data_IF_926496159340
#
_entry.id   IF_926496159340
#
_cell.length_a   1.000
_cell.length_b   1.000
_cell.length_c   1.000
_cell.angle_alpha   90.00
_cell.angle_beta   90.00
_cell.angle_gamma   90.00
#
_symmetry.space_group_name_H-M   'P 1'
#
loop_
_entity.id
_entity.type
_entity.pdbx_description
1 polymer ?
#
# COMPACT_ATOMS: atom_id res chain seq x y z
N UNK A 1 -17.06 -59.71 -18.46
CA UNK A 1 -16.78 -59.35 -17.05
C UNK A 1 -15.97 -58.04 -17.18
N UNK A 2 -16.19 -57.07 -17.46
CA UNK A 2 -15.55 -55.71 -17.84
C UNK A 2 -14.92 -54.89 -16.31
N UNK A 3 -13.82 -54.75 -16.50
CA UNK A 3 -13.47 -53.91 -15.44
C UNK A 3 -13.48 -52.57 -16.14
N UNK A 4 -14.29 -51.61 -15.08
CA UNK A 4 -14.50 -50.09 -15.30
C UNK A 4 -13.21 -49.61 -14.30
N UNK A 5 -11.94 -49.37 -14.94
CA UNK A 5 -10.97 -48.27 -14.21
C UNK A 5 -11.57 -46.84 -14.18
N UNK A 6 -11.90 -46.88 -12.31
CA UNK A 6 -11.93 -45.92 -12.05
C UNK A 6 -11.01 -44.90 -12.11
N UNK A 7 -11.12 -43.76 -12.71
CA UNK A 7 -10.22 -42.39 -13.38
C UNK A 7 -10.52 -41.44 -12.06
N UNK A 8 -9.64 -41.09 -11.48
CA UNK A 8 -9.93 -39.95 -10.15
C UNK A 8 -9.82 -38.62 -10.53
N UNK A 9 -11.26 -38.81 -10.88
CA UNK A 9 -11.35 -36.69 -11.51
C UNK A 9 -11.61 -36.20 -10.14
N UNK A 10 -11.51 -36.14 -9.26
CA UNK A 10 -10.98 -35.26 -8.03
C UNK A 10 -9.65 -35.10 -7.92
N UNK A 11 -8.93 -35.38 -8.57
CA UNK A 11 -7.31 -34.94 -8.54
C UNK A 11 -6.83 -34.16 -9.32
N UNK A 12 -7.32 -33.80 -10.52
CA UNK A 12 -7.16 -32.95 -11.33
C UNK A 12 -7.96 -31.87 -11.60
N UNK A 13 -9.01 -31.27 -10.33
CA UNK A 13 -9.47 -30.38 -10.25
C UNK A 13 -8.92 -29.10 -9.20
N UNK A 14 -8.03 -30.38 -7.92
CA UNK A 14 -7.32 -29.50 -7.12
C UNK A 14 -5.79 -29.32 -7.93
N UNK A 15 -5.40 -29.88 -8.39
CA UNK A 15 -3.72 -29.37 -9.22
C UNK A 15 -4.11 -28.32 -10.37
N UNK A 16 -5.33 -28.30 -10.96
CA UNK A 16 -6.01 -26.90 -12.14
C UNK A 16 -5.88 -26.15 -11.26
N UNK A 17 -6.76 -25.67 -10.22
CA UNK A 17 -6.91 -24.93 -8.98
C UNK A 17 -5.87 -24.15 -8.34
N UNK A 18 -5.00 -24.93 -8.61
CA UNK A 18 -3.83 -24.56 -7.55
C UNK A 18 -2.46 -23.78 -8.59
N UNK A 19 -2.49 -24.34 -9.85
CA UNK A 19 -1.92 -23.95 -10.67
C UNK A 19 -2.52 -22.20 -11.44
N UNK A 20 -3.70 -22.20 -11.28
CA UNK A 20 -4.15 -21.25 -11.39
C UNK A 20 -4.15 -19.52 -10.58
N UNK A 21 -4.24 -19.96 -9.26
CA UNK A 21 -3.80 -19.57 -8.01
C UNK A 21 -2.58 -18.90 -8.40
N UNK A 22 -1.49 -19.59 -8.79
CA UNK A 22 -0.47 -19.84 -8.44
C UNK A 22 -0.14 -18.56 -9.76
N UNK A 23 -0.64 -18.67 -11.19
CA UNK A 23 -0.88 -17.76 -11.66
C UNK A 23 -1.14 -16.39 -11.48
N UNK A 24 -1.92 -15.91 -10.88
CA UNK A 24 -2.67 -14.77 -10.37
C UNK A 24 -2.10 -14.55 -9.44
N UNK A 25 -1.47 -14.95 -8.17
CA UNK A 25 -0.17 -14.72 -7.71
C UNK A 25 0.80 -14.06 -7.89
N UNK A 26 1.58 -14.78 -9.20
CA UNK A 26 2.72 -13.91 -10.00
C UNK A 26 2.20 -12.72 -10.40
N UNK A 27 1.51 -12.65 -11.33
CA UNK A 27 1.01 -11.21 -12.01
C UNK A 27 0.63 -10.16 -10.98
N UNK A 28 -0.42 -10.38 -9.34
CA UNK A 28 0.16 -9.75 -8.90
C UNK A 28 1.17 -8.99 -8.04
N UNK A 29 2.05 -9.75 -7.72
CA UNK A 29 3.22 -9.82 -7.70
C UNK A 29 4.31 -8.76 -8.64
N UNK A 30 4.11 -9.06 -9.60
CA UNK A 30 4.08 -8.19 -10.56
C UNK A 30 3.85 -7.16 -10.82
N UNK A 31 2.28 -6.93 -10.95
CA UNK A 31 1.64 -5.56 -11.06
C UNK A 31 2.43 -4.26 -9.28
N UNK A 32 2.13 -4.66 -8.23
CA UNK A 32 2.84 -4.25 -7.20
C UNK A 32 4.10 -3.82 -7.48
N UNK A 33 4.99 -5.05 -7.45
CA UNK A 33 6.57 -4.49 -8.03
C UNK A 33 6.91 -3.63 -8.46
N UNK A 34 6.02 -3.44 -9.93
CA UNK A 34 6.19 -2.61 -10.96
C UNK A 34 5.61 -1.49 -10.81
N UNK A 35 4.65 -1.30 -9.79
CA UNK A 35 4.05 0.07 -9.45
C UNK A 35 5.12 0.57 -8.48
N UNK A 36 5.40 -0.23 -7.61
CA UNK A 36 5.95 0.27 -6.05
C UNK A 36 7.49 0.40 -6.38
N UNK A 37 8.10 -0.05 -7.56
CA UNK A 37 9.48 0.22 -8.13
C UNK A 37 9.71 1.25 -8.70
N UNK A 38 8.27 1.76 -9.78
CA UNK A 38 8.60 3.18 -9.91
C UNK A 38 8.63 4.27 -9.33
N UNK A 39 8.00 4.14 -8.19
CA UNK A 39 7.86 5.40 -7.09
C UNK A 39 9.12 5.33 -6.87
N UNK A 40 10.12 4.85 -6.69
CA UNK A 40 11.39 4.86 -5.39
C UNK A 40 12.62 4.96 -7.21
N UNK A 41 12.36 4.09 -8.33
CA UNK A 41 13.11 4.63 -9.41
C UNK A 41 13.00 6.44 -9.78
N UNK A 42 11.76 6.92 -9.50
CA UNK A 42 11.40 7.94 -9.82
C UNK A 42 12.29 9.22 -9.05
N UNK A 43 11.54 8.72 -7.80
CA UNK A 43 11.88 9.53 -6.65
C UNK A 43 13.17 9.56 -6.54
N UNK A 44 13.93 8.20 -6.30
CA UNK A 44 15.53 8.65 -6.29
C UNK A 44 16.44 8.62 -7.29
N UNK A 45 15.84 9.13 -8.25
CA UNK A 45 16.89 9.79 -9.63
C UNK A 45 16.55 11.38 -9.55
N UNK A 46 15.27 11.72 -9.28
CA UNK A 46 14.35 12.69 -9.23
C UNK A 46 15.64 13.63 -7.64
N UNK A 47 15.59 13.18 -6.63
CA UNK A 47 16.76 13.70 -5.69
C UNK A 47 17.93 13.38 -6.30
N UNK A 48 18.26 12.44 -6.56
CA UNK A 48 20.01 12.41 -6.81
C UNK A 48 20.26 13.32 -7.90
N UNK A 49 19.79 13.49 -8.93
CA UNK A 49 19.79 14.23 -9.81
C UNK A 49 20.09 15.94 -9.62
N UNK A 50 19.32 16.08 -8.86
CA UNK A 50 19.19 17.68 -8.20
C UNK A 50 20.81 17.55 -7.14
N UNK A 51 20.68 16.75 -6.24
CA UNK A 51 22.09 16.64 -5.54
C UNK A 51 23.12 16.20 -5.97
N UNK A 52 23.73 16.21 -7.14
CA UNK A 52 24.30 15.82 -7.54
C UNK A 52 24.64 16.99 -8.78
N UNK A 53 23.61 18.08 -8.70
CA UNK A 53 24.17 19.32 -9.33
C UNK A 53 24.51 20.22 -8.73
N UNK A 54 25.95 20.91 -8.71
CA UNK A 54 26.14 21.89 -7.85
C UNK A 54 25.30 23.14 -7.83
N UNK A 55 24.33 23.72 -8.80
CA UNK A 55 23.58 24.48 -9.26
C UNK A 55 22.28 24.43 -8.13
N UNK A 56 21.92 23.64 -7.80
CA UNK A 56 20.47 23.19 -7.48
C UNK A 56 21.05 21.88 -5.67
N UNK A 57 22.13 22.00 -5.23
CA UNK A 57 22.06 20.87 -4.05
C UNK A 57 22.10 21.32 -3.38
N UNK A 58 22.34 22.63 -2.95
CA UNK A 58 22.06 23.21 -1.71
C UNK A 58 20.67 23.63 -1.56
N UNK A 59 19.99 24.26 -2.68
CA UNK A 59 18.38 24.61 -2.48
C UNK A 59 17.40 23.48 -2.14
N UNK A 60 18.14 21.85 -2.58
CA UNK A 60 17.32 20.80 -2.22
C UNK A 60 17.59 20.23 -1.04
N UNK A 61 18.80 20.58 -0.50
CA UNK A 61 19.29 20.11 0.86
C UNK A 61 18.17 21.40 2.00
N UNK A 62 18.72 22.41 1.28
CA UNK A 62 17.59 23.42 2.76
C UNK A 62 16.10 22.93 2.15
N UNK A 63 15.60 22.76 1.17
CA UNK A 63 14.33 21.93 1.16
C UNK A 63 14.06 20.86 2.20
N UNK A 64 14.68 20.19 2.34
CA UNK A 64 14.39 18.71 2.93
C UNK A 64 14.76 19.32 4.73
N UNK A 65 15.79 20.57 4.57
CA UNK A 65 15.82 20.51 6.25
C UNK A 65 14.89 21.69 6.90
N UNK A 66 14.62 22.58 6.24
CA UNK A 66 13.78 23.34 6.37
C UNK A 66 12.60 22.94 7.27
N UNK A 67 11.76 23.99 7.78
CA UNK A 67 10.54 24.16 8.61
C UNK A 67 9.36 23.28 8.18
N UNK A 68 9.40 22.72 7.18
CA UNK A 68 8.45 21.69 6.50
C UNK A 68 9.25 20.49 5.59
N UNK A 69 10.20 20.53 5.81
CA UNK A 69 11.18 19.29 5.45
C UNK A 69 11.06 17.94 5.99
N UNK A 70 11.85 16.57 5.49
CA UNK A 70 11.50 15.67 6.00
C UNK A 70 12.32 15.72 7.46
N UNK A 71 13.87 16.14 7.07
CA UNK A 71 14.31 16.28 8.13
C UNK A 71 14.13 17.44 9.14
N UNK A 72 13.55 16.77 10.17
CA UNK A 72 13.22 17.73 11.18
C UNK A 72 14.52 18.15 12.31
N UNK A 73 13.94 18.63 12.94
CA UNK A 73 14.61 19.47 14.11
C UNK A 73 15.38 18.43 14.96
N UNK A 74 14.87 17.47 15.08
CA UNK A 74 15.19 15.96 15.79
C UNK A 74 16.35 15.47 15.12
N UNK A 75 16.26 15.09 14.03
CA UNK A 75 17.29 15.08 13.02
C UNK A 75 18.56 15.17 13.04
N UNK A 76 18.09 17.00 12.80
CA UNK A 76 19.11 17.72 12.64
C UNK A 76 20.37 17.73 13.80
N UNK A 77 19.36 18.12 15.06
CA UNK A 77 20.16 17.81 16.13
C UNK A 77 21.28 16.47 16.52
N UNK A 78 20.37 15.29 16.31
CA UNK A 78 21.37 13.98 16.70
C UNK A 78 21.61 13.12 15.78
N UNK A 79 20.82 13.06 14.58
CA UNK A 79 21.95 12.88 13.12
C UNK A 79 23.26 13.45 12.92
N UNK A 80 23.04 14.92 13.04
CA UNK A 80 23.52 15.62 11.83
C UNK A 80 24.72 16.95 12.78
N UNK A 81 24.25 16.87 13.92
CA UNK A 81 24.49 17.75 14.67
C UNK A 81 26.08 18.25 14.85
N UNK A 82 26.89 18.79 15.52
CA UNK A 82 28.26 19.06 15.68
C UNK A 82 29.22 17.58 16.13
N UNK A 83 30.05 17.83 15.01
CA UNK A 83 31.00 16.53 15.37
C UNK A 83 30.12 15.13 14.70
N UNK A 84 28.97 15.04 13.79
CA UNK A 84 28.67 14.11 13.03
C UNK A 84 29.51 13.91 12.22
N UNK A 85 29.81 12.41 11.39
CA UNK A 85 30.67 12.39 10.48
C UNK A 85 29.60 12.04 9.44
N UNK A 86 28.48 12.54 9.87
CA UNK A 86 27.16 12.50 8.41
C UNK A 86 26.48 14.10 8.19
N UNK A 87 26.53 14.13 7.21
CA UNK A 87 25.67 15.78 6.83
C UNK A 87 24.43 15.68 5.90
N UNK A 88 23.21 16.40 6.32
CA UNK A 88 22.46 16.41 5.46
C UNK A 88 22.10 15.66 3.90
N UNK A 89 23.43 16.70 3.33
CA UNK A 89 23.64 16.27 2.01
C UNK A 89 24.26 15.04 1.44
N UNK A 90 25.12 14.05 2.46
CA UNK A 90 25.51 13.23 2.60
C UNK A 90 24.79 11.86 2.66
N UNK A 91 23.56 12.28 3.39
CA UNK A 91 22.12 11.59 4.39
C UNK A 91 21.55 11.20 2.82
N UNK A 92 21.29 12.75 2.26
CA UNK A 92 20.13 12.22 1.00
C UNK A 92 20.51 11.65 -0.27
N UNK A 93 21.61 12.02 -0.10
CA UNK A 93 22.45 11.37 -1.33
C UNK A 93 22.44 9.70 -1.23
N UNK A 94 23.04 9.79 -0.47
CA UNK A 94 23.21 7.94 0.19
C UNK A 94 21.24 7.23 0.09
N UNK A 95 20.88 7.92 0.84
CA UNK A 95 19.56 7.36 0.53
C UNK A 95 18.72 7.64 -0.82
N UNK A 96 18.68 8.72 -1.21
CA UNK A 96 18.49 8.45 -2.81
C UNK A 96 19.17 7.74 -3.82
N UNK A 97 20.64 7.29 -3.86
CA UNK A 97 20.96 6.25 -4.60
C UNK A 97 20.17 5.03 -4.14
N UNK A 98 19.97 4.82 -2.66
CA UNK A 98 19.60 3.33 -2.51
C UNK A 98 18.08 3.42 -2.61
N UNK A 99 17.41 4.33 -3.15
CA UNK A 99 16.11 4.19 -3.05
C UNK A 99 16.45 4.20 -4.86
N UNK A 100 16.78 4.87 -5.73
CA UNK A 100 17.25 4.00 -6.74
C UNK A 100 17.46 3.49 -7.78
N UNK A 101 18.82 2.46 -6.73
CA UNK A 101 19.11 0.64 -6.82
C UNK A 101 18.20 0.05 -6.66
N UNK A 102 17.52 0.38 -5.17
CA UNK A 102 16.41 -0.79 -4.98
C UNK A 102 15.23 -1.10 -5.80
N UNK A 103 14.98 0.14 -6.66
CA UNK A 103 13.86 0.66 -7.10
C UNK A 103 13.73 -0.07 -8.53
N UNK A 104 14.83 -0.04 -8.72
CA UNK A 104 15.68 -0.58 -10.03
C UNK A 104 15.78 -1.98 -9.44
N UNK A 105 15.97 -3.15 -8.56
CA UNK A 105 15.89 -3.79 -8.18
C UNK A 105 14.50 -4.52 -7.87
N UNK A 106 13.37 -3.94 -7.42
CA UNK A 106 11.88 -4.23 -7.39
C UNK A 106 11.58 -4.69 -8.79
N UNK A 107 11.77 -3.43 -9.90
CA UNK A 107 11.82 -4.10 -11.31
C UNK A 107 11.85 -4.81 -11.51
N UNK A 108 13.09 -5.14 -11.72
CA UNK A 108 13.85 -6.59 -12.11
C UNK A 108 13.21 -7.96 -11.38
N UNK A 109 12.65 -7.52 -9.85
CA UNK A 109 12.28 -8.72 -9.13
C UNK A 109 13.57 -9.40 -8.41
N UNK A 110 14.92 -8.46 -7.92
CA UNK A 110 15.78 -8.87 -6.84
C UNK A 110 15.52 -8.49 -5.99
N UNK A 111 15.44 -9.10 -4.98
CA UNK A 111 15.41 -9.09 -3.41
C UNK A 111 14.27 -8.44 -3.11
N UNK A 112 13.14 -8.89 -3.67
CA UNK A 112 12.32 -8.42 -3.06
C UNK A 112 11.66 -8.34 -2.24
N UNK A 113 11.44 -9.26 -1.09
CA UNK A 113 11.21 -9.44 0.66
C UNK A 113 11.83 -8.62 0.99
N UNK A 114 13.55 -8.46 1.29
CA UNK A 114 13.98 -8.17 2.25
C UNK A 114 13.82 -6.15 1.71
N UNK A 115 13.99 -5.90 0.52
CA UNK A 115 13.31 -4.71 -0.07
C UNK A 115 11.86 -3.81 0.43
N UNK A 116 10.86 -5.26 0.12
CA UNK A 116 9.43 -4.80 0.70
C UNK A 116 9.26 -4.64 2.22
N UNK A 117 9.99 -5.49 3.27
CA UNK A 117 10.11 -5.09 4.17
C UNK A 117 11.03 -4.23 4.68
N UNK A 118 11.98 -3.63 4.09
CA UNK A 118 12.66 -2.59 4.59
C UNK A 118 11.70 -1.00 4.56
N UNK A 119 11.35 -0.85 3.16
CA UNK A 119 10.61 0.23 3.00
C UNK A 119 8.93 0.12 3.42
N UNK A 120 8.70 -1.33 3.87
CA UNK A 120 7.45 -1.11 4.89
C UNK A 120 7.78 -0.21 5.93
N UNK A 121 8.72 -0.50 6.89
CA UNK A 121 8.82 0.00 8.30
C UNK A 121 9.88 1.32 7.87
N UNK A 122 10.60 1.77 6.22
CA UNK A 122 11.24 3.00 6.05
C UNK A 122 9.72 4.35 5.68
N UNK A 123 8.87 3.77 5.46
CA UNK A 123 8.23 4.58 4.76
C UNK A 123 7.25 5.04 6.17
N UNK A 124 7.09 4.66 7.25
CA UNK A 124 6.75 5.04 8.46
C UNK A 124 7.30 5.51 9.15
N UNK A 125 9.12 5.78 8.83
CA UNK A 125 9.47 6.70 9.27
C UNK A 125 9.55 7.84 8.90
N UNK A 126 9.35 7.65 7.59
CA UNK A 126 8.87 9.34 6.98
C UNK A 126 7.51 10.04 7.20
N UNK A 127 6.60 8.94 7.36
CA UNK A 127 5.09 9.59 7.91
C UNK A 127 5.21 10.05 9.61
N UNK A 128 6.27 10.05 10.67
CA UNK A 128 6.65 9.83 11.61
C UNK A 128 7.44 11.58 11.69
N UNK A 129 8.15 11.26 10.43
CA UNK A 129 8.76 12.70 10.77
C UNK A 129 8.43 13.71 10.27
N UNK A 130 7.66 13.83 9.61
CA UNK A 130 6.66 15.46 9.41
C UNK A 130 5.95 16.09 10.54
N UNK A 131 6.41 17.47 9.98
CA UNK A 131 5.82 18.47 10.80
C UNK A 131 4.92 18.40 11.43
N UNK A 132 3.57 17.80 11.00
CA UNK A 132 2.28 17.39 11.57
C UNK A 132 2.07 16.70 12.46
N UNK A 133 2.81 15.91 12.34
CA UNK A 133 2.87 14.44 14.09
C UNK A 133 3.58 15.48 14.85
N UNK A 134 4.55 16.10 14.71
CA UNK A 134 5.93 16.51 15.84
C UNK A 134 5.80 17.54 16.13
N UNK A 135 5.22 18.24 15.49
CA UNK A 135 5.35 19.75 15.86
C UNK A 135 3.96 20.29 16.67
N UNK A 136 3.53 20.58 17.70
CA UNK A 136 2.48 20.98 18.28
C UNK A 136 1.84 22.25 17.49
N UNK A 137 0.79 22.17 17.09
CA UNK A 137 0.30 23.24 16.62
C UNK A 137 0.22 23.59 14.91
N UNK A 138 1.21 22.60 14.31
CA UNK A 138 1.19 22.64 12.41
C UNK A 138 -0.45 21.77 12.05
N UNK A 139 -0.62 22.51 11.18
CA UNK A 139 -2.36 22.22 10.80
C UNK A 139 -1.70 21.25 9.89
N UNK A 140 -2.91 20.19 9.55
CA UNK A 140 -2.72 19.03 8.66
C UNK A 140 -2.95 19.20 7.50
N UNK A 141 -3.17 20.44 6.98
CA UNK A 141 -3.38 21.38 5.45
C UNK A 141 -2.39 21.78 5.08
N UNK A 142 -1.05 21.84 6.18
CA UNK A 142 0.17 22.86 6.32
C UNK A 142 0.82 21.91 5.18
N UNK A 143 1.93 22.48 4.06
CA UNK A 143 2.10 22.13 2.82
C UNK A 143 3.82 21.44 3.97
N UNK A 144 3.98 20.26 3.35
CA UNK A 144 4.92 19.52 3.30
C UNK A 144 6.06 19.69 2.12
N UNK A 145 6.44 20.33 1.92
CA UNK A 145 7.30 20.06 0.11
C UNK A 145 6.35 21.61 -0.63
N UNK A 146 5.51 20.44 -1.30
CA UNK A 146 4.52 21.04 -2.64
C UNK A 146 3.23 20.32 -2.26
N UNK A 147 3.05 19.26 -1.24
CA UNK A 147 1.77 18.87 -0.78
C UNK A 147 1.03 19.43 0.55
N UNK A 148 -0.10 18.93 0.90
CA UNK A 148 -0.21 18.70 2.04
C UNK A 148 0.04 17.78 3.34
N UNK A 149 0.32 17.94 3.98
CA UNK A 149 1.33 17.00 4.93
C UNK A 149 0.76 15.59 5.00
N UNK A 150 -0.51 16.05 5.70
CA UNK A 150 -1.90 14.81 5.57
C UNK A 150 -1.63 14.03 4.90
N UNK A 151 -1.75 14.31 3.26
CA UNK A 151 -1.76 13.67 2.45
C UNK A 151 -0.39 12.75 2.07
N UNK A 152 0.43 12.97 2.05
CA UNK A 152 1.79 12.83 2.09
C UNK A 152 1.56 11.51 3.21
N UNK A 153 1.37 12.01 4.33
CA UNK A 153 1.05 10.79 5.29
C UNK A 153 0.74 9.42 4.57
N UNK A 154 -0.48 9.79 4.61
CA UNK A 154 -2.02 8.90 3.85
C UNK A 154 -1.27 8.30 2.78
N UNK A 155 -0.50 8.79 1.61
CA UNK A 155 0.09 7.96 0.55
C UNK A 155 1.02 7.02 1.31
N UNK A 156 2.06 7.50 1.80
CA UNK A 156 3.36 6.77 2.73
C UNK A 156 2.96 5.37 3.18
N UNK A 157 1.71 5.74 4.14
CA UNK A 157 1.29 4.49 4.69
C UNK A 157 0.53 3.67 3.81
N UNK A 158 -0.08 4.06 2.95
CA UNK A 158 -0.64 3.03 1.95
C UNK A 158 0.48 2.16 0.85
N UNK A 159 1.17 3.16 0.74
CA UNK A 159 2.58 2.72 -0.01
C UNK A 159 2.94 1.53 0.58
N UNK A 160 3.18 1.45 2.23
CA UNK A 160 3.92 0.64 2.97
C UNK A 160 2.87 -0.50 3.43
N UNK A 161 1.18 -0.65 3.48
CA UNK A 161 0.45 -1.52 3.09
C UNK A 161 0.90 -2.23 1.78
N UNK A 162 0.78 -1.93 1.07
CA UNK A 162 1.61 -2.49 -0.21
C UNK A 162 2.67 -3.26 -0.21
N UNK A 163 3.52 -2.43 0.64
CA UNK A 163 5.02 -3.27 0.53
C UNK A 163 5.12 -4.47 1.60
N UNK A 164 3.97 -4.15 2.45
CA UNK A 164 3.66 -5.43 3.07
C UNK A 164 3.01 -6.80 2.44
N UNK A 165 2.11 -6.62 1.81
CA UNK A 165 1.48 -6.90 0.52
C UNK A 165 2.64 -7.97 -0.15
N UNK A 166 3.40 -7.05 -0.72
CA UNK A 166 4.53 -7.74 -1.42
C UNK A 166 5.54 -8.33 -0.93
N UNK A 167 5.76 -7.87 0.29
CA UNK A 167 7.06 -8.99 0.88
C UNK A 167 6.45 -10.57 1.58
N UNK A 168 5.05 -10.43 1.63
CA UNK A 168 4.45 -11.67 1.74
C UNK A 168 3.89 -12.34 0.73
N UNK A 169 3.70 -12.00 -0.65
CA UNK A 169 3.67 -12.66 -1.92
C UNK A 169 5.27 -12.71 -2.21
N UNK A 170 5.85 -11.90 -2.18
CA UNK A 170 7.52 -12.64 -2.87
C UNK A 170 7.53 -11.62 -3.85
N UNK A 171 8.70 -11.82 -4.44
CA UNK A 171 9.32 -11.71 -6.33
C UNK A 171 8.34 -12.08 -7.29
N UNK A 172 7.49 -13.03 -7.07
CA UNK A 172 6.59 -13.66 -8.12
C UNK A 172 7.44 -14.48 -8.97
N UNK A 173 6.45 -15.49 -10.23
CA UNK A 173 7.47 -16.28 -11.11
C UNK A 173 8.33 -15.32 -12.42
N UNK A 174 7.79 -13.95 -12.32
CA UNK A 174 8.42 -13.67 -13.60
C UNK A 174 9.33 -12.10 -12.97
N UNK A 175 10.32 -12.83 -12.11
CA UNK A 175 11.25 -12.42 -11.25
C UNK A 175 12.89 -12.84 -11.63
N UNK A 176 13.50 -12.16 -11.00
CA UNK A 176 15.12 -12.41 -11.14
C UNK A 176 15.52 -13.32 -10.05
N UNK A 177 14.69 -13.35 -8.84
CA UNK A 177 14.78 -14.26 -7.74
C UNK A 177 14.27 -15.26 -7.92
N UNK A 178 12.97 -15.80 -9.14
CA UNK A 178 12.98 -16.68 -9.74
C UNK A 178 13.57 -17.51 -10.54
N UNK A 179 14.60 -16.96 -11.49
CA UNK A 179 15.06 -17.47 -12.27
C UNK A 179 16.57 -17.55 -11.59
N UNK A 180 16.77 -17.04 -10.51
CA UNK A 180 18.59 -17.50 -9.58
C UNK A 180 18.27 -18.52 -8.81
N UNK A 181 17.14 -18.34 -8.03
CA UNK A 181 16.98 -19.42 -6.69
C UNK A 181 15.89 -20.36 -6.99
N UNK A 182 15.45 -20.19 -8.09
CA UNK A 182 14.31 -21.93 -9.21
C UNK A 182 13.35 -21.46 -7.93
N UNK A 183 13.00 -22.70 -7.70
CA UNK A 183 11.76 -23.37 -6.63
C UNK A 183 12.23 -23.08 -5.04
N UNK A 184 12.88 -22.21 -4.90
CA UNK A 184 13.43 -21.90 -3.57
C UNK A 184 12.25 -20.70 -3.52
N UNK A 185 12.00 -19.78 -4.24
CA UNK A 185 10.65 -19.07 -3.61
C UNK A 185 10.02 -19.31 -3.37
N UNK A 186 9.93 -19.23 -1.72
CA UNK A 186 9.35 -19.65 -0.88
C UNK A 186 7.78 -19.19 -1.05
N UNK A 187 6.70 -19.69 -0.79
CA UNK A 187 4.92 -19.63 -1.32
C UNK A 187 4.21 -18.21 -0.36
N UNK A 188 3.76 -17.75 -0.83
CA UNK A 188 3.06 -17.09 0.35
C UNK A 188 2.86 -17.49 1.48
N UNK A 189 3.24 -16.57 2.94
CA UNK A 189 2.67 -17.28 4.02
C UNK A 189 0.95 -16.97 4.45
N UNK A 190 0.61 -16.07 4.20
CA UNK A 190 0.06 -15.11 4.24
C UNK A 190 -1.59 -15.82 3.23
N UNK A 191 -2.67 -15.73 4.01
CA UNK A 191 -3.71 -16.23 3.17
C UNK A 191 -4.71 -14.95 2.51
N UNK A 192 -4.63 -14.51 1.22
CA UNK A 192 -5.36 -14.19 0.23
C UNK A 192 -6.60 -12.82 1.49
N UNK A 193 -7.27 -13.19 2.01
CA UNK A 193 -8.35 -12.67 2.89
C UNK A 193 -7.87 -11.71 3.69
N UNK A 194 -6.41 -11.96 4.34
CA UNK A 194 -5.54 -10.88 4.83
C UNK A 194 -5.30 -10.09 4.26
N UNK A 195 -4.48 -10.45 3.25
CA UNK A 195 -4.19 -9.91 1.96
C UNK A 195 -4.71 -8.53 1.54
N UNK A 196 -6.26 -9.47 0.80
CA UNK A 196 -6.97 -8.56 0.85
C UNK A 196 -7.87 -7.43 1.66
N UNK A 197 -7.64 -7.58 2.61
CA UNK A 197 -8.22 -6.56 4.02
C UNK A 197 -7.39 -5.70 4.00
N UNK A 198 -5.89 -5.65 3.85
CA UNK A 198 -4.71 -5.01 4.18
C UNK A 198 -4.50 -4.08 2.57
N UNK A 199 -4.96 -5.07 1.66
CA UNK A 199 -5.13 -3.98 0.33
C UNK A 199 -6.05 -2.47 0.73
N UNK A 200 -7.75 -3.23 1.11
CA UNK A 200 -8.62 -2.63 1.03
C UNK A 200 -8.29 -1.39 1.53
N UNK A 201 -8.40 -1.60 2.81
CA UNK A 201 -7.41 -0.52 4.00
C UNK A 201 -6.74 0.19 3.50
N UNK A 202 -5.37 0.17 3.05
CA UNK A 202 -4.75 1.24 2.16
C UNK A 202 -4.95 1.70 1.37
N UNK A 203 -5.75 1.38 0.63
CA UNK A 203 -6.27 2.18 -0.60
C UNK A 203 -7.72 2.87 -0.23
N UNK A 204 -8.34 2.19 0.94
CA UNK A 204 -9.33 3.24 1.32
C UNK A 204 -9.06 4.53 2.30
N UNK A 205 -7.98 4.01 3.05
CA UNK A 205 -7.44 5.09 3.55
C UNK A 205 -7.32 6.53 2.82
N UNK A 206 -6.57 6.34 1.68
CA UNK A 206 -5.97 7.42 0.76
C UNK A 206 -7.36 8.16 0.27
N UNK A 207 -8.33 7.41 0.22
CA UNK A 207 -9.77 7.72 -0.63
C UNK A 207 -10.22 8.57 0.44
N UNK A 208 -10.63 8.24 1.39
CA UNK A 208 -11.35 8.81 2.84
C UNK A 208 -10.58 9.71 3.04
N UNK A 209 -9.63 10.08 3.73
CA UNK A 209 -8.58 11.05 3.84
C UNK A 209 -8.94 12.28 2.78
N UNK A 210 -8.34 11.49 1.45
CA UNK A 210 -8.62 12.54 0.31
C UNK A 210 -10.00 13.15 0.30
N UNK A 211 -10.93 12.58 0.57
CA UNK A 211 -12.28 13.16 0.71
C UNK A 211 -12.60 14.16 1.43
N UNK A 212 -12.54 13.49 2.74
CA UNK A 212 -12.76 14.22 3.98
C UNK A 212 -12.19 15.47 4.03
N UNK A 213 -10.81 15.72 4.26
CA UNK A 213 -9.58 16.74 4.40
C UNK A 213 -9.26 17.39 3.62
N UNK A 214 -9.66 17.51 2.26
CA UNK A 214 -9.74 18.37 0.73
C UNK A 214 -8.11 17.85 0.19
N UNK A 215 -7.61 16.68 1.00
CA UNK A 215 -5.91 16.46 0.85
C UNK A 215 -5.65 15.19 -0.70
N UNK A 216 -6.60 15.68 -1.66
CA UNK A 216 -6.16 15.41 -3.10
C UNK A 216 -6.49 16.75 -3.97
N UNK A 217 -5.73 17.82 -3.57
CA UNK A 217 -6.37 19.11 -3.97
C UNK A 217 -6.33 19.30 -5.40
N UNK A 218 -5.12 18.28 -6.10
CA UNK A 218 -5.23 18.39 -7.25
C UNK A 218 -6.47 17.56 -8.12
N UNK A 219 -6.72 16.44 -7.22
CA UNK A 219 -7.58 15.84 -7.68
C UNK A 219 -8.97 17.07 -7.92
N UNK A 220 -9.52 17.58 -7.10
CA UNK A 220 -10.45 18.58 -7.02
C UNK A 220 -10.24 19.77 -8.43
N UNK A 221 -8.86 19.81 -8.98
CA UNK A 221 -8.69 20.42 -9.88
C UNK A 221 -9.54 19.69 -11.40
N UNK A 222 -9.24 18.30 -11.70
CA UNK A 222 -10.40 17.61 -12.57
C UNK A 222 -11.27 17.45 -11.73
N UNK A 223 -12.58 17.95 -11.41
CA UNK A 223 -13.95 17.78 -10.44
C UNK A 223 -14.15 17.05 -10.47
N UNK A 224 -13.07 16.16 -9.59
CA UNK A 224 -14.07 15.06 -8.97
C UNK A 224 -14.15 15.19 -7.20
N UNK A 225 -15.88 14.93 -7.34
CA UNK A 225 -16.28 15.16 -6.30
C UNK A 225 -15.66 14.52 -4.72
N UNK A 226 -15.58 15.43 -3.63
CA UNK A 226 -14.66 14.48 -2.82
C UNK A 226 -15.95 13.52 -2.14
N UNK A 227 -17.51 13.15 -2.31
CA UNK A 227 -18.33 12.20 -2.08
C UNK A 227 -17.32 10.95 -3.05
N UNK A 228 -17.50 11.13 -4.23
CA UNK A 228 -16.96 9.94 -5.27
C UNK A 228 -15.93 9.30 -4.42
N UNK A 229 -14.48 9.86 -3.99
CA UNK A 229 -13.77 9.39 -3.19
C UNK A 229 -13.94 8.99 -1.82
N UNK A 230 -14.77 9.71 -1.15
CA UNK A 230 -15.70 9.17 0.10
C UNK A 230 -16.39 7.67 0.05
N UNK A 231 -17.45 7.92 -1.04
CA UNK A 231 -17.73 6.70 -1.46
C UNK A 231 -17.52 5.60 -1.73
N UNK A 232 -16.23 6.06 -2.65
CA UNK A 232 -15.16 4.64 -3.28
C UNK A 232 -14.48 3.90 -1.95
N UNK A 233 -13.82 4.80 -0.93
CA UNK A 233 -13.55 4.60 -0.08
C UNK A 233 -14.20 3.70 1.13
N UNK A 234 -15.53 4.10 1.43
CA UNK A 234 -16.68 3.49 2.10
C UNK A 234 -16.57 1.74 1.35
N UNK A 235 -16.88 1.94 0.10
CA UNK A 235 -17.39 0.73 -0.65
C UNK A 235 -16.05 -0.74 -0.55
N UNK A 236 -15.26 0.49 -0.63
CA UNK A 236 -14.19 -0.65 -0.34
C UNK A 236 -13.60 -1.48 0.87
N UNK A 237 -14.62 -1.07 1.51
CA UNK A 237 -14.11 -1.69 3.29
C UNK A 237 -15.41 -2.47 3.49
N UNK A 238 -16.50 -2.16 2.88
CA UNK A 238 -17.85 -2.45 3.13
C UNK A 238 -18.13 -3.82 2.46
N UNK A 239 -17.56 -3.89 1.19
CA UNK A 239 -18.17 -5.82 0.62
C UNK A 239 -17.18 -5.90 -0.70
N UNK A 240 -16.98 -7.05 -0.29
CA UNK A 240 -15.55 -7.31 -1.44
C UNK A 240 -16.20 -6.94 -3.13
N UNK A 241 -17.39 -6.95 -3.28
CA UNK A 241 -18.03 -6.64 -5.19
C UNK A 241 -18.39 -5.30 -5.11
N UNK A 242 -18.37 -4.64 -4.50
CA UNK A 242 -18.47 -3.25 -4.14
C UNK A 242 -17.03 -2.42 -4.10
N UNK A 243 -16.15 -3.20 -3.26
CA UNK A 243 -14.21 -3.21 -3.51
C UNK A 243 -13.92 -2.72 -4.91
N UNK A 244 -14.53 -4.00 -5.81
CA UNK A 244 -14.11 -4.20 -6.83
C UNK A 244 -14.10 -2.97 -8.25
N UNK A 245 -15.83 -2.51 -7.68
CA UNK A 245 -16.47 -1.29 -8.48
C UNK A 245 -15.59 0.07 -8.13
N UNK A 246 -15.38 -0.04 -6.80
CA UNK A 246 -14.50 0.80 -6.04
C UNK A 246 -13.43 1.10 -6.96
N UNK A 247 -12.80 0.34 -6.94
CA UNK A 247 -11.49 0.30 -7.85
C UNK A 247 -11.40 0.58 -9.46
N UNK A 248 -12.27 0.24 -9.65
CA UNK A 248 -12.51 0.35 -11.43
C UNK A 248 -12.66 2.35 -11.23
N UNK A 249 -13.38 2.83 -10.38
CA UNK A 249 -13.60 4.26 -9.93
C UNK A 249 -12.26 4.76 -9.70
N UNK A 250 -11.62 4.53 -8.87
CA UNK A 250 -9.87 5.00 -8.21
C UNK A 250 -9.11 4.71 -9.14
N UNK A 251 -9.33 3.46 -10.59
CA UNK A 251 -7.90 3.71 -11.53
C UNK A 251 -8.69 4.47 -12.72
N UNK A 252 -9.99 4.70 -12.89
CA UNK A 252 -10.31 6.21 -13.57
C UNK A 252 -9.61 7.30 -13.25
N UNK A 253 -10.09 7.61 -11.73
CA UNK A 253 -10.01 8.98 -10.99
C UNK A 253 -8.37 8.84 -11.53
N UNK A 254 -7.89 8.16 -11.08
CA UNK A 254 -5.84 7.96 -11.07
C UNK A 254 -5.49 8.53 -12.46
N UNK A 255 -6.07 7.71 -13.34
CA UNK A 255 -5.94 7.91 -15.04
C UNK A 255 -6.04 9.34 -15.41
N UNK A 256 -7.19 10.13 -15.32
CA UNK A 256 -7.67 11.15 -15.07
C UNK A 256 -6.24 12.29 -14.54
N UNK A 257 -5.90 11.96 -13.15
CA UNK A 257 -5.04 12.63 -12.50
C UNK A 257 -3.60 12.61 -13.17
N UNK A 258 -3.32 11.63 -13.55
CA UNK A 258 -2.13 11.37 -13.90
C UNK A 258 -2.01 12.07 -15.80
N UNK A 259 -3.08 12.20 -16.24
CA UNK A 259 -2.74 13.03 -17.68
C UNK A 259 -3.08 14.28 -17.54
N UNK A 260 -3.50 14.84 -16.75
CA UNK A 260 -3.81 16.01 -16.37
C UNK A 260 -2.70 16.75 -15.93
N UNK A 261 -2.23 15.88 -15.59
CA UNK A 261 -0.61 16.23 -14.87
C UNK A 261 0.59 16.71 -15.51
N UNK A 262 0.18 15.86 -17.03
CA UNK A 262 1.22 15.59 -17.52
C UNK A 262 1.42 17.05 -18.48
N UNK A 263 2.24 17.79 -18.49
CA UNK A 263 2.67 19.10 -19.38
C UNK A 263 4.06 19.08 -20.20
N UNK A 264 3.86 19.16 -21.83
CA UNK A 264 4.64 19.47 -22.47
C UNK A 264 5.71 20.36 -21.86
N UNK A 265 5.96 21.45 -21.14
CA UNK A 265 6.40 22.23 -20.76
C UNK A 265 7.41 22.16 -19.70
N UNK A 266 6.97 20.66 -19.25
CA UNK A 266 8.05 20.33 -18.01
C UNK A 266 8.88 18.75 -18.83
N UNK A 267 10.05 19.01 -17.79
CA UNK A 267 11.37 17.92 -18.80
C UNK A 267 9.74 16.57 -18.02
N UNK A 268 10.41 15.49 -18.81
CA UNK A 268 9.93 14.23 -18.52
C UNK A 268 9.94 13.37 -16.97
N UNK A 269 11.19 13.86 -16.23
CA UNK A 269 11.59 13.73 -15.07
C UNK A 269 10.97 14.77 -14.01
N UNK A 270 10.32 15.45 -14.22
CA UNK A 270 9.32 16.46 -13.97
C UNK A 270 8.10 15.79 -13.54
N UNK A 271 7.51 15.75 -15.22
CA UNK A 271 5.95 14.84 -14.94
C UNK A 271 6.10 13.66 -14.29
N UNK A 272 7.00 12.65 -14.01
CA UNK A 272 7.46 11.67 -14.02
C UNK A 272 7.29 11.63 -12.48
N UNK A 273 8.18 13.05 -11.81
CA UNK A 273 7.94 12.82 -10.23
C UNK A 273 6.45 13.66 -9.50
N UNK A 274 5.55 14.43 -10.47
CA UNK A 274 4.55 14.58 -9.94
C UNK A 274 3.80 13.64 -9.54
N UNK A 275 3.85 12.34 -10.45
CA UNK A 275 2.68 11.62 -10.42
C UNK A 275 3.25 9.82 -10.54
N UNK A 276 4.30 10.16 -9.83
CA UNK A 276 4.66 8.72 -9.36
C UNK A 276 4.81 7.88 -8.62
N UNK A 277 3.64 8.90 -7.40
CA UNK A 277 2.37 7.94 -5.84
C UNK A 277 1.40 7.07 -7.01
N UNK A 278 0.91 7.49 -7.68
CA UNK A 278 -0.11 7.12 -8.51
C UNK A 278 0.18 5.89 -9.19
N UNK A 279 1.77 5.54 -9.58
CA UNK A 279 1.70 4.35 -10.07
C UNK A 279 1.63 3.13 -9.32
N UNK A 280 1.73 3.30 -8.02
CA UNK A 280 1.67 2.70 -7.00
C UNK A 280 0.58 2.14 -6.71
N UNK A 281 -0.69 3.27 -6.79
CA UNK A 281 -2.10 3.31 -6.43
C UNK A 281 -2.80 2.75 -7.50
N UNK A 282 -2.42 2.96 -9.03
CA UNK A 282 -3.08 2.41 -9.69
C UNK A 282 -2.79 0.98 -10.19
N UNK A 283 -1.60 0.29 -9.83
CA UNK A 283 -1.32 -1.36 -9.68
C UNK A 283 -2.22 -1.84 -8.57
N UNK A 284 -1.85 -1.02 -7.35
CA UNK A 284 -3.03 -1.74 -6.49
C UNK A 284 -4.29 -1.70 -6.58
N UNK A 285 -4.82 -0.78 -7.69
CA UNK A 285 -6.34 -0.42 -7.89
C UNK A 285 -6.69 -1.55 -9.03
N UNK A 286 -5.57 -2.03 -9.90
CA UNK A 286 -5.64 -3.22 -10.77
C UNK A 286 -5.60 -4.65 -9.87
N UNK A 287 -4.92 -5.04 -8.90
CA UNK A 287 -4.70 -5.48 -8.48
C UNK A 287 -6.24 -6.33 -7.58
N UNK A 288 -6.87 -4.84 -6.82
CA UNK A 288 -7.88 -5.47 -6.35
C UNK A 288 -9.08 -5.40 -7.02
N UNK A 289 -8.81 -4.74 -8.72
CA UNK A 289 -10.02 -5.46 -9.64
C UNK A 289 -9.60 -6.44 -10.03
N UNK A 290 -8.68 -7.26 -10.43
CA UNK A 290 -8.76 -8.37 -11.00
C UNK A 290 -8.48 -9.67 -9.57
N UNK A 291 -7.66 -9.25 -8.74
CA UNK A 291 -7.83 -10.44 -7.43
C UNK A 291 -8.71 -10.56 -6.45
N UNK A 292 -9.95 -9.12 -6.18
CA UNK A 292 -10.67 -8.68 -5.58
C UNK A 292 -9.68 -8.56 -4.02
N UNK A 293 -10.64 -7.89 -3.05
CA UNK A 293 -9.98 -7.74 -1.66
C UNK A 293 -10.76 -9.16 -0.58
N UNK A 294 -10.76 -9.76 -0.94
CA UNK A 294 -11.39 -11.18 0.32
C UNK A 294 -12.37 -11.16 0.60
N UNK A 295 -12.79 -12.12 1.04
CA UNK A 295 -14.42 -12.29 1.38
C UNK A 295 -14.47 -12.08 3.01
N UNK A 296 -13.88 -12.83 3.92
CA UNK A 296 -13.55 -12.95 5.50
C UNK A 296 -14.23 -12.06 6.19
N UNK A 297 -13.71 -10.82 5.81
CA UNK A 297 -13.57 -9.25 6.17
C UNK A 297 -14.54 -8.26 5.73
N UNK A 298 -15.42 -8.82 5.36
CA UNK A 298 -16.72 -8.07 4.78
C UNK A 298 -18.02 -7.52 5.70
N UNK A 299 -18.31 -6.33 5.59
CA UNK A 299 -19.15 -6.16 6.40
C UNK A 299 -20.77 -7.32 6.36
N UNK A 300 -21.21 -8.21 5.80
CA UNK A 300 -21.94 -8.98 4.98
C UNK A 300 -21.41 -10.11 5.74
N UNK A 301 -20.06 -10.36 5.97
CA UNK A 301 -19.59 -11.71 6.49
C UNK A 301 -19.48 -11.58 7.83
N UNK A 302 -18.73 -10.68 8.47
CA UNK A 302 -19.02 -10.54 10.08
C UNK A 302 -20.19 -10.44 10.29
N UNK A 303 -21.43 -9.91 9.65
CA UNK A 303 -22.72 -9.90 9.89
C UNK A 303 -23.41 -11.47 9.91
N UNK A 304 -22.89 -11.80 9.09
CA UNK A 304 -23.90 -13.39 8.87
C UNK A 304 -22.57 -14.61 10.20
N UNK A 305 -21.69 -13.90 10.78
CA UNK A 305 -20.85 -14.84 11.58
C UNK A 305 -21.18 -14.45 13.02
N UNK A 306 -22.03 -13.28 13.06
CA UNK A 306 -22.14 -12.79 14.17
C UNK A 306 -23.83 -13.55 14.60
N UNK A 307 -24.53 -13.29 13.18
CA UNK A 307 -25.78 -14.28 13.50
C UNK A 307 -25.72 -15.64 13.51
N UNK A 308 -24.26 -16.49 13.09
CA UNK A 308 -24.61 -17.80 13.24
C UNK A 308 -24.00 -17.90 14.92
N UNK A 309 -23.50 -17.17 15.24
CA UNK A 309 -22.88 -17.55 16.67
C UNK A 309 -24.07 -17.26 18.02
N UNK A 310 -24.62 -15.89 17.65
CA UNK A 310 -26.04 -15.59 18.16
C UNK A 310 -27.20 -16.43 17.99
N UNK A 311 -27.57 -17.65 16.98
CA UNK A 311 -27.93 -18.34 17.18
C UNK A 311 -27.90 -20.14 17.82
N UNK A 312 -26.32 -19.79 17.59
CA UNK A 312 -25.87 -21.07 18.20
C UNK A 312 -26.00 -20.90 20.21
N UNK A 313 -25.63 -19.59 20.26
CA UNK A 313 -25.72 -19.47 21.70
C UNK A 313 -27.25 -19.26 22.15
N UNK A 314 -28.38 -18.96 21.37
CA UNK A 314 -29.57 -19.40 21.54
C UNK A 314 -29.94 -20.78 21.96
N UNK A 315 -29.23 -21.58 21.07
CA UNK A 315 -29.69 -22.96 20.89
C UNK A 315 -29.38 -23.54 22.47
N UNK A 316 -27.51 -23.01 22.91
CA UNK A 316 -27.12 -23.72 23.55
C UNK A 316 -28.08 -23.45 25.18
N UNK A 317 -28.77 -21.97 25.29
CA UNK A 317 -29.73 -21.40 26.31
C UNK A 317 -30.71 -21.87 26.18
N UNK A 318 -31.42 -22.49 25.49
CA UNK A 318 -32.42 -23.13 25.39
C UNK A 318 -32.30 -24.82 25.65
N UNK A 319 -31.38 -25.18 25.56
CA UNK A 319 -30.95 -27.41 25.67
C UNK A 319 -30.27 -26.59 27.76
N UNK A 320 -29.77 -25.72 28.16
CA UNK A 320 -29.16 -25.59 29.12
C UNK A 320 -29.99 -24.16 30.03
N UNK A 321 -30.61 -24.52 30.49
CA UNK A 321 -31.02 -22.85 31.01
C UNK A 321 -30.48 -22.19 32.63
N UNK A 322 -29.88 -23.16 33.05
CA UNK A 322 -29.28 -23.10 34.36
C UNK A 322 -28.03 -22.96 34.40
N UNK A 323 -27.19 -23.51 33.37
CA UNK A 323 -25.27 -23.26 33.34
C UNK A 323 -25.01 -21.67 32.90
N UNK A 324 -25.85 -20.67 31.93
CA UNK A 324 -25.31 -19.64 31.09
C UNK A 324 -25.76 -18.59 31.94
N UNK A 325 -25.86 -18.27 33.28
CA UNK A 325 -26.22 -16.99 33.50
C UNK A 325 -24.72 -16.13 33.75
N UNK A 326 -23.55 -16.50 33.80
CA UNK A 326 -22.53 -15.91 33.87
C UNK A 326 -21.54 -16.04 32.37
N UNK A 327 -21.80 -16.52 31.56
CA UNK A 327 -21.07 -16.17 30.61
C UNK A 327 -21.27 -15.65 29.10
N UNK A 328 -22.39 -15.42 29.51
CA UNK A 328 -22.77 -14.33 28.17
C UNK A 328 -22.30 -12.80 28.21
N UNK A 329 -22.32 -11.80 29.60
CA UNK A 329 -21.36 -11.21 29.11
C UNK A 329 -19.83 -10.94 29.01
N UNK A 330 -18.77 -11.92 29.33
CA UNK A 330 -18.11 -12.45 28.84
C UNK A 330 -17.58 -12.31 27.37
N UNK A 331 -18.51 -13.51 26.57
CA UNK A 331 -18.39 -13.29 24.95
C UNK A 331 -18.98 -12.05 24.28
N UNK A 332 -19.87 -11.12 25.02
CA UNK A 332 -20.48 -9.91 24.25
C UNK A 332 -18.56 -8.87 24.18
N UNK A 333 -17.97 -9.47 25.59
CA UNK A 333 -17.00 -8.20 25.78
C UNK A 333 -15.09 -8.77 24.65
N UNK A 334 -15.58 -9.87 24.44
CA UNK A 334 -14.56 -10.44 23.60
C UNK A 334 -14.80 -10.52 21.47
N UNK A 335 -16.43 -9.84 21.14
CA UNK A 335 -16.60 -9.93 19.57
C UNK A 335 -16.69 -8.27 19.68
N UNK A 336 -16.51 -7.40 20.73
CA UNK A 336 -16.53 -6.22 20.79
C UNK A 336 -14.98 -5.67 20.81
#
# INVERSE_FOLDING_TARGET
MSLKFLTPTGVQSAASGTVERWSQDAYVALLLRVGLGVVFVIGGWSKLSQLLDPARSDAIVALYTGPTGYINTFFLEYLFGVGSWLSPWGFLTTLSTFEFISGVALLAGFMVRPLALFYGFLLWTFVFSLPVVLTPGVAVAEKTYLAPALLVQIRDITLSGLMFILFNLGSGAYSLDARLMGSAVKRPTANWEHLGLLLRLSLAATLLVGGFFAGMANIKTFGMPALLMIAAGVAMLVDHRAARVASGVLIAMLLIYILGKISFEKSLIGNLNAVKREFALLAAGLVLAIRGGGELYTVPSIMNRAREALAVSRRQLAAHPLRFRVTVPAMILLLA
#
